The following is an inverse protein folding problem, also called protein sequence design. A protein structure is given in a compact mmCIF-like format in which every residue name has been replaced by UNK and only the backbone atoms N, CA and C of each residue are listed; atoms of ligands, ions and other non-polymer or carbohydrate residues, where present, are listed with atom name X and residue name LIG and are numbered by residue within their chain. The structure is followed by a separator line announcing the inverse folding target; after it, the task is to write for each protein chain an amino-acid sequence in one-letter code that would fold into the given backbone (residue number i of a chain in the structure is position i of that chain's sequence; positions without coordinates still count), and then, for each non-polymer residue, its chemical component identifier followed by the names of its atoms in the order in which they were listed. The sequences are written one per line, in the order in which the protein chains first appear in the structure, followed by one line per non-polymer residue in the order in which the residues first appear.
data_IF_516747259922
#
_entry.id   IF_516747259922
#
_cell.length_a   1.000
_cell.length_b   1.000
_cell.length_c   1.000
_cell.angle_alpha   90.00
_cell.angle_beta   90.00
_cell.angle_gamma   90.00
#
_symmetry.space_group_name_H-M   'P 1'
#
loop_
_entity.id
_entity.type
_entity.pdbx_description
1 polymer ?
#
# COMPACT_ATOMS: atom_id res chain seq x y z
N UNK A 1 -19.98 7.97 24.89
CA UNK A 1 -18.65 8.03 25.88
C UNK A 1 -17.59 8.31 25.01
N UNK A 2 -17.02 9.59 25.33
CA UNK A 2 -15.55 9.65 24.04
C UNK A 2 -14.71 9.14 24.27
N UNK A 3 -14.13 8.64 23.66
CA UNK A 3 -12.67 7.96 23.53
C UNK A 3 -11.51 8.97 24.37
N UNK A 4 -11.09 8.42 25.76
CA UNK A 4 -9.90 9.30 26.57
C UNK A 4 -8.69 8.68 25.60
N UNK A 5 -8.18 10.11 25.10
CA UNK A 5 -7.04 10.35 24.37
C UNK A 5 -6.16 10.19 25.59
N UNK A 6 -5.11 8.62 25.50
CA UNK A 6 -4.27 8.42 26.48
C UNK A 6 -3.06 9.20 26.03
N UNK A 7 -2.42 10.07 26.63
CA UNK A 7 -1.18 10.91 26.43
C UNK A 7 0.34 9.70 26.33
N UNK A 8 0.38 9.46 24.68
CA UNK A 8 1.42 9.14 24.49
C UNK A 8 2.76 9.98 24.53
N UNK A 9 3.72 9.31 24.64
CA UNK A 9 4.78 10.19 25.09
C UNK A 9 5.27 11.38 23.97
N UNK A 10 4.39 12.05 23.29
CA UNK A 10 4.79 12.76 22.02
C UNK A 10 5.80 13.55 22.42
N UNK A 11 7.38 13.15 22.55
CA UNK A 11 8.21 13.88 22.23
C UNK A 11 8.40 14.18 21.14
N UNK A 12 7.77 15.57 20.46
CA UNK A 12 7.74 15.86 19.39
C UNK A 12 7.05 16.26 17.85
N UNK A 13 6.12 15.04 17.49
CA UNK A 13 5.48 14.84 16.71
C UNK A 13 4.02 14.94 16.62
N UNK A 14 3.50 15.91 17.52
CA UNK A 14 1.87 15.62 17.50
C UNK A 14 1.60 16.75 16.33
N UNK A 15 1.79 17.81 15.72
CA UNK A 15 1.33 18.11 14.53
C UNK A 15 1.64 17.19 13.02
N UNK A 16 2.60 16.23 12.94
CA UNK A 16 2.66 15.25 12.18
C UNK A 16 1.45 14.52 12.62
N UNK A 17 0.93 13.78 13.82
CA UNK A 17 -0.31 13.43 13.92
C UNK A 17 -1.55 13.41 13.46
N UNK A 18 -1.92 14.94 13.71
CA UNK A 18 -3.38 15.58 13.22
C UNK A 18 -3.26 15.80 12.25
N UNK A 19 -1.76 16.35 11.36
CA UNK A 19 -2.51 16.02 10.23
C UNK A 19 -2.76 14.43 9.28
N UNK A 20 -1.49 13.65 9.37
CA UNK A 20 -2.04 12.78 9.20
C UNK A 20 -3.52 12.17 9.62
N UNK A 21 -4.05 12.44 10.56
CA UNK A 21 -5.25 12.42 10.91
C UNK A 21 -6.46 12.55 10.29
N UNK A 22 -5.76 14.11 9.66
CA UNK A 22 -7.46 14.92 8.54
C UNK A 22 -6.96 14.16 7.32
N UNK A 23 -6.06 13.61 7.16
CA UNK A 23 -5.28 13.08 5.25
C UNK A 23 -6.32 11.74 5.07
N UNK A 24 -6.15 10.48 6.53
CA UNK A 24 -6.19 9.58 6.45
C UNK A 24 -7.06 8.81 7.69
N UNK A 25 -8.62 9.66 7.89
CA UNK A 25 -8.67 9.37 9.35
C UNK A 25 -8.48 7.80 9.81
N UNK A 26 -8.38 7.57 11.03
CA UNK A 26 -8.22 6.00 11.47
C UNK A 26 -9.55 5.66 12.36
N UNK A 27 -9.48 4.42 12.27
CA UNK A 27 -10.57 4.10 12.46
C UNK A 27 -10.60 3.29 13.54
N UNK A 28 -11.86 3.10 14.18
CA UNK A 28 -12.47 2.39 15.17
C UNK A 28 -11.18 0.69 15.72
N UNK A 29 -11.25 0.34 14.36
CA UNK A 29 -10.49 -1.07 13.94
C UNK A 29 -8.83 -0.57 13.80
N UNK A 30 -8.41 0.50 13.94
CA UNK A 30 -6.62 1.07 13.36
C UNK A 30 -5.98 0.69 14.85
N UNK A 31 -4.97 -0.48 14.41
CA UNK A 31 -4.09 -0.60 15.58
C UNK A 31 -2.94 0.65 16.10
N UNK A 32 -3.08 0.85 17.05
CA UNK A 32 -2.01 2.30 17.51
C UNK A 32 -0.78 1.81 18.36
N UNK A 33 -1.17 0.80 18.92
CA UNK A 33 -0.11 -0.10 19.81
C UNK A 33 1.04 -1.28 19.09
N UNK A 34 2.28 -0.87 19.16
CA UNK A 34 3.52 -1.42 18.66
C UNK A 34 3.00 -2.89 19.07
N UNK A 35 2.88 -2.91 20.47
CA UNK A 35 3.09 -4.45 20.88
C UNK A 35 1.54 -5.27 20.26
N UNK A 36 0.44 -4.72 20.01
CA UNK A 36 -0.12 -5.21 19.86
C UNK A 36 -0.36 -5.63 17.97
N UNK A 37 0.62 -4.66 17.45
CA UNK A 37 1.02 -4.91 16.42
C UNK A 37 1.47 -6.48 15.92
N UNK A 38 2.85 -6.16 16.93
CA UNK A 38 3.51 -7.24 16.70
C UNK A 38 2.84 -8.61 17.24
N UNK A 39 1.42 -8.86 17.79
CA UNK A 39 0.76 -9.89 18.01
C UNK A 39 -0.09 -10.10 16.91
N UNK A 40 -0.72 -9.27 16.59
CA UNK A 40 -1.71 -9.25 15.39
C UNK A 40 -0.92 -10.22 14.14
N UNK A 41 0.07 -9.68 13.83
CA UNK A 41 0.48 -9.77 12.49
C UNK A 41 1.68 -10.88 13.18
N UNK A 42 1.33 -11.34 14.07
CA UNK A 42 2.14 -12.98 14.88
C UNK A 42 4.23 -12.23 14.80
N UNK A 43 4.74 -11.60 14.61
CA UNK A 43 6.07 -11.37 14.46
C UNK A 43 7.26 -11.19 15.87
N UNK A 44 6.73 -12.18 16.60
CA UNK A 44 7.67 -12.45 17.89
C UNK A 44 8.35 -13.02 17.47
N UNK A 45 8.55 -14.17 16.45
CA UNK A 45 9.56 -14.67 15.91
C UNK A 45 10.78 -14.01 15.34
N UNK A 46 10.46 -13.36 14.16
CA UNK A 46 10.97 -12.56 13.22
C UNK A 46 11.39 -10.93 14.02
N UNK A 47 10.93 -10.81 15.23
CA UNK A 47 11.48 -9.73 15.75
C UNK A 47 12.57 -10.56 16.51
N UNK A 48 12.40 -11.50 17.14
CA UNK A 48 13.43 -11.98 18.05
C UNK A 48 15.00 -12.38 17.15
N UNK A 49 14.95 -12.83 15.78
CA UNK A 49 15.59 -13.00 14.93
C UNK A 49 15.89 -11.72 14.56
N UNK A 50 15.37 -10.90 13.88
CA UNK A 50 16.04 -9.33 13.96
C UNK A 50 17.05 -8.75 15.00
N UNK A 51 16.67 -9.03 16.23
CA UNK A 51 17.76 -8.53 17.40
C UNK A 51 18.67 -9.68 17.27
N UNK A 52 18.80 -10.67 16.96
CA UNK A 52 20.34 -11.34 16.91
C UNK A 52 20.73 -11.26 15.49
N UNK A 53 20.91 -10.30 14.90
CA UNK A 53 21.63 -9.94 13.31
C UNK A 53 22.81 -8.72 13.84
N UNK A 54 24.02 -9.05 13.71
CA UNK A 54 24.93 -7.79 13.91
C UNK A 54 24.38 -6.40 13.55
N UNK A 55 23.49 -6.36 12.53
CA UNK A 55 22.84 -4.73 12.25
C UNK A 55 21.25 -4.99 12.85
N UNK A 56 21.02 -5.08 13.50
CA UNK A 56 19.49 -5.05 14.12
C UNK A 56 18.65 -3.61 13.62
N UNK A 57 17.55 -4.31 12.19
CA UNK A 57 16.72 -2.76 12.25
C UNK A 57 16.33 -1.76 13.09
N UNK A 58 15.88 -1.27 13.24
CA UNK A 58 15.53 0.69 14.58
C UNK A 58 13.79 0.13 14.05
N UNK A 59 13.20 0.11 13.59
CA UNK A 59 11.96 -0.11 13.51
C UNK A 59 10.80 -0.98 13.07
N UNK A 60 9.86 -1.65 13.70
CA UNK A 60 8.91 -2.77 13.09
C UNK A 60 8.64 -2.71 11.60
N UNK A 61 8.44 -1.02 10.88
CA UNK A 61 8.23 -1.25 9.55
C UNK A 61 9.42 -1.72 8.93
N UNK A 62 10.58 -1.69 8.86
CA UNK A 62 11.71 -2.08 8.28
C UNK A 62 11.64 -3.63 8.62
N UNK A 63 11.53 -4.20 9.68
CA UNK A 63 11.64 -5.59 9.63
C UNK A 63 10.44 -6.25 8.83
N UNK A 64 9.58 -5.61 8.74
CA UNK A 64 8.26 -6.60 8.47
C UNK A 64 8.34 -5.91 6.64
N UNK A 65 8.72 -4.85 6.20
CA UNK A 65 9.13 -4.83 4.47
C UNK A 65 10.70 -5.79 4.45
N UNK A 66 11.63 -5.89 5.18
CA UNK A 66 12.87 -6.45 4.86
C UNK A 66 11.89 -8.09 4.48
N UNK A 67 11.80 -8.13 5.25
CA UNK A 67 11.18 -10.15 5.58
C UNK A 67 10.10 -10.16 4.39
N UNK A 68 9.30 -9.39 3.87
CA UNK A 68 8.88 -9.63 2.39
C UNK A 68 9.39 -9.31 1.52
N UNK A 69 10.41 -8.25 1.48
CA UNK A 69 11.27 -8.01 0.50
C UNK A 69 12.31 -9.08 -0.04
N UNK A 70 13.31 -9.97 1.04
CA UNK A 70 13.90 -11.39 1.02
C UNK A 70 12.95 -12.80 0.45
N UNK A 71 11.62 -12.58 1.21
CA UNK A 71 11.17 -13.69 0.80
C UNK A 71 10.04 -13.42 -0.42
N UNK A 72 10.07 -12.69 -1.17
CA UNK A 72 8.88 -12.38 -2.47
C UNK A 72 9.94 -13.35 -3.37
N UNK A 73 10.75 -14.00 -4.03
CA UNK A 73 11.38 -14.70 -5.04
C UNK A 73 11.26 -16.49 -4.76
N UNK A 74 11.00 -16.52 -3.35
CA UNK A 74 11.34 -17.55 -2.58
C UNK A 74 9.48 -19.13 -2.52
N UNK A 75 8.62 -18.01 -2.67
CA UNK A 75 6.93 -18.35 -2.60
C UNK A 75 6.18 -18.74 -4.35
N UNK A 76 7.21 -19.03 -4.81
CA UNK A 76 7.37 -19.54 -6.75
C UNK A 76 8.32 -20.01 -7.31
N UNK A 77 8.66 -20.76 -6.49
CA UNK A 77 9.90 -21.27 -7.77
C UNK A 77 10.23 -22.71 -6.96
N UNK A 78 9.21 -23.78 -6.92
CA UNK A 78 8.67 -25.15 -6.87
C UNK A 78 7.67 -25.43 -8.07
N UNK A 79 8.77 -24.66 -9.37
CA UNK A 79 8.25 -25.00 -10.81
C UNK A 79 8.89 -26.08 -10.95
N UNK A 80 8.65 -27.12 -10.92
CA UNK A 80 9.47 -28.64 -11.38
C UNK A 80 9.96 -28.42 -13.09
N UNK A 81 11.53 -28.53 -12.94
CA UNK A 81 11.76 -28.69 -14.23
C UNK A 81 11.44 -29.79 -14.66
N UNK A 82 10.41 -29.24 -15.99
CA UNK A 82 10.32 -30.54 -17.24
C UNK A 82 11.04 -29.51 -18.32
N UNK A 83 12.15 -29.66 -18.68
CA UNK A 83 12.84 -29.39 -19.79
C UNK A 83 11.52 -30.02 -21.34
N UNK A 84 11.29 -29.24 -21.91
CA UNK A 84 10.94 -29.90 -22.89
C UNK A 84 11.11 -28.67 -24.31
N UNK A 85 11.88 -28.66 -24.88
CA UNK A 85 12.57 -28.66 -26.26
C UNK A 85 11.68 -27.71 -27.07
N UNK A 86 12.26 -26.33 -27.35
CA UNK A 86 11.83 -25.48 -28.53
C UNK A 86 11.43 -26.55 -29.59
N UNK A 87 10.61 -26.13 -30.83
CA UNK A 87 11.00 -25.85 -31.90
C UNK A 87 10.81 -24.65 -32.71
N UNK A 88 11.67 -24.19 -33.99
CA UNK A 88 11.89 -23.04 -34.73
C UNK A 88 10.13 -22.58 -35.34
N UNK A 89 9.83 -21.76 -35.65
CA UNK A 89 9.25 -21.38 -36.37
C UNK A 89 9.15 -19.68 -37.06
N UNK A 90 10.10 -19.32 -37.88
CA UNK A 90 10.01 -17.90 -38.57
C UNK A 90 8.48 -17.53 -39.48
N UNK A 91 8.19 -16.46 -39.26
CA UNK A 91 7.30 -15.99 -40.38
C UNK A 91 7.03 -14.01 -39.58
N UNK A 92 7.58 -12.89 -39.93
CA UNK A 92 7.22 -12.00 -40.63
C UNK A 92 6.05 -11.94 -40.45
N UNK A 93 6.41 -10.11 -40.47
CA UNK A 93 5.28 -9.07 -40.94
C UNK A 93 3.58 -9.05 -39.83
N UNK A 94 3.70 -7.62 -39.21
CA UNK A 94 3.08 -6.53 -39.12
C UNK A 94 1.14 -6.62 -39.28
N UNK A 95 0.58 -6.83 -38.27
CA UNK A 95 -0.68 -6.14 -38.59
C UNK A 95 -1.13 -5.15 -36.65
N UNK A 96 -0.78 -3.94 -36.52
CA UNK A 96 -1.42 -2.81 -36.01
C UNK A 96 -3.34 -2.85 -36.56
N UNK A 97 -4.28 -3.37 -35.55
CA UNK A 97 -5.27 -2.81 -35.90
C UNK A 97 -5.54 -0.99 -35.56
N UNK A 98 -5.41 -0.35 -36.39
CA UNK A 98 -5.65 1.25 -36.48
C UNK A 98 -6.58 0.94 -35.49
N UNK A 99 -7.08 2.49 -34.40
CA UNK A 99 -8.03 2.88 -34.03
C UNK A 99 -8.16 3.89 -34.20
N UNK A 100 -9.39 3.64 -35.55
CA UNK A 100 -9.93 5.14 -36.01
C UNK A 100 -10.33 6.19 -35.05
N UNK A 101 -9.46 7.58 -34.94
CA UNK A 101 -9.38 9.10 -34.56
C UNK A 101 -11.46 8.98 -35.54
N UNK A 102 -12.46 9.22 -35.00
CA UNK A 102 -13.43 10.42 -35.25
C UNK A 102 -14.46 10.99 -34.29
N UNK A 103 -14.66 12.20 -33.65
CA UNK A 103 -15.76 12.65 -33.71
C UNK A 103 -16.16 13.26 -32.43
N UNK A 104 -15.41 14.19 -32.29
CA UNK A 104 -15.77 15.57 -31.48
C UNK A 104 -17.24 15.58 -31.07
N UNK A 105 -17.72 15.97 -29.79
CA UNK A 105 -18.74 16.40 -29.90
C UNK A 105 -18.90 17.42 -28.26
N UNK A 106 -18.59 18.50 -28.23
CA UNK A 106 -18.36 19.34 -27.48
C UNK A 106 -20.23 19.91 -27.44
N UNK A 107 -20.48 19.68 -26.24
CA UNK A 107 -21.78 19.66 -25.20
C UNK A 107 -21.66 19.88 -24.22
N UNK A 108 -22.35 21.08 -23.63
CA UNK A 108 -22.45 22.33 -23.46
C UNK A 108 -22.47 22.62 -22.29
N UNK A 109 -22.04 23.76 -22.00
CA UNK A 109 -22.47 24.56 -20.83
C UNK A 109 -24.09 24.66 -19.88
N UNK A 110 -24.11 24.19 -19.01
CA UNK A 110 -25.37 24.85 -18.41
C UNK A 110 -25.19 25.81 -16.71
N UNK A 111 -25.34 26.51 -16.74
CA UNK A 111 -24.89 27.45 -15.79
C UNK A 111 -26.26 27.72 -15.13
N UNK A 112 -26.88 26.94 -14.18
CA UNK A 112 -28.41 27.33 -13.95
C UNK A 112 -27.70 27.91 -12.06
N UNK A 113 -27.84 28.97 -11.52
CA UNK A 113 -27.62 30.07 -11.04
C UNK A 113 -28.82 30.75 -10.54
N UNK A 114 -29.45 30.00 -9.52
CA UNK A 114 -30.83 30.90 -8.57
C UNK A 114 -30.78 30.09 -7.34
N UNK A 115 -30.92 30.88 -6.18
CA UNK A 115 -31.32 32.24 -6.12
C UNK A 115 -31.07 32.17 -4.38
N UNK A 116 -30.56 33.39 -3.83
CA UNK A 116 -30.72 33.72 -2.17
C UNK A 116 -32.59 33.61 -1.09
N UNK A 117 -32.12 33.34 -0.48
CA UNK A 117 -33.56 33.72 0.36
C UNK A 117 -32.53 34.04 1.80
N UNK A 118 -32.80 34.69 2.00
CA UNK A 118 -32.33 35.83 3.52
C UNK A 118 -34.05 35.16 4.27
N UNK A 119 -33.80 34.90 5.84
CA UNK A 119 -34.69 35.13 7.02
C UNK A 119 -33.78 35.14 8.13
#
# INVERSE_FOLDING_TARGET
KGLVSDPFPSQGLKKTITTMDRELPRSALSINNRNELRNVLHLHSLYKQNKAKENPLKTLLEIITNYFLEHRGTSRSSGSSSALSTPHSKSSASHLPDLDEDHGSANALDESKTQASRY
#
